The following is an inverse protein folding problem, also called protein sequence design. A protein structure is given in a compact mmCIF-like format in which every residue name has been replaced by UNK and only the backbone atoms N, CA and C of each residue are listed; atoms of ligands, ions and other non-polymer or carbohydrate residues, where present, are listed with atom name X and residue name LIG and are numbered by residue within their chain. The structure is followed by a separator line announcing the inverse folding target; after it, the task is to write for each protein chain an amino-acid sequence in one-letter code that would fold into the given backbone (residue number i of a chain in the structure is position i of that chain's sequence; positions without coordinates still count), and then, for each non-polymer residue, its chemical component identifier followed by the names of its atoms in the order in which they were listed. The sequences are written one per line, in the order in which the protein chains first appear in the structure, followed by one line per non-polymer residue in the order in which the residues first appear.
data_IF_621793053736
#
_entry.id   IF_621793053736
#
_cell.length_a   1.000
_cell.length_b   1.000
_cell.length_c   1.000
_cell.angle_alpha   90.00
_cell.angle_beta   90.00
_cell.angle_gamma   90.00
#
_symmetry.space_group_name_H-M   'P 1'
#
loop_
_entity.id
_entity.type
_entity.pdbx_description
1 polymer ?
#
# COMPACT_ATOMS: atom_id res chain seq x y z
N UNK A 1 24.00 -3.77 3.56
CA UNK A 1 22.54 -4.02 4.49
C UNK A 1 21.31 -3.78 3.58
N UNK A 2 20.25 -4.62 3.53
CA UNK A 2 19.07 -4.92 3.24
C UNK A 2 18.12 -4.42 3.72
N UNK A 3 16.71 -4.35 3.52
CA UNK A 3 15.98 -3.90 3.95
C UNK A 3 15.48 -4.62 5.32
N UNK A 4 15.17 -6.08 5.08
CA UNK A 4 15.09 -6.92 6.71
C UNK A 4 16.04 -7.08 7.53
N UNK A 5 17.65 -6.60 6.79
CA UNK A 5 18.57 -6.40 7.67
C UNK A 5 18.34 -5.14 8.75
N UNK A 6 17.68 -4.14 7.71
CA UNK A 6 17.57 -3.02 8.33
C UNK A 6 16.37 -2.80 10.05
N UNK A 7 15.30 -3.66 9.06
CA UNK A 7 14.19 -4.05 10.32
C UNK A 7 15.09 -4.94 11.02
N UNK A 8 15.51 -5.93 11.78
CA UNK A 8 16.33 -6.80 12.15
C UNK A 8 16.77 -5.96 13.24
N UNK A 9 17.59 -5.20 12.74
CA UNK A 9 18.45 -4.37 13.68
C UNK A 9 17.74 -3.47 14.58
N UNK A 10 16.58 -2.70 13.95
CA UNK A 10 16.33 -1.83 14.62
C UNK A 10 15.09 -2.36 15.73
N UNK A 11 15.01 -3.32 14.88
CA UNK A 11 13.85 -4.55 16.58
C UNK A 11 14.80 -5.22 17.33
N UNK A 12 16.11 -5.06 17.03
CA UNK A 12 16.74 -5.35 18.06
C UNK A 12 17.26 -4.68 19.50
N UNK A 13 17.02 -3.26 19.33
CA UNK A 13 17.09 -2.60 19.84
C UNK A 13 15.78 -2.89 21.25
N UNK A 14 14.94 -3.29 20.60
CA UNK A 14 13.80 -3.67 21.62
C UNK A 14 14.24 -5.26 22.34
N UNK A 15 13.86 -5.43 23.13
CA UNK A 15 14.13 -7.16 24.05
C UNK A 15 13.13 -7.66 23.51
N UNK A 16 12.39 -9.25 23.78
CA UNK A 16 11.93 -9.82 23.07
C UNK A 16 10.27 -9.44 23.80
N UNK A 17 10.40 -9.81 25.23
CA UNK A 17 9.02 -8.72 26.58
C UNK A 17 8.74 -7.65 25.98
N UNK A 18 9.48 -6.61 25.37
CA UNK A 18 9.18 -5.09 25.08
C UNK A 18 7.93 -5.67 23.89
N UNK A 19 8.90 -6.19 23.14
CA UNK A 19 8.29 -6.50 21.49
C UNK A 19 6.54 -7.14 21.98
N UNK A 20 6.70 -8.09 22.52
CA UNK A 20 5.36 -8.87 22.49
C UNK A 20 4.39 -8.12 23.54
N UNK A 21 5.00 -7.15 24.60
CA UNK A 21 3.74 -5.80 25.77
C UNK A 21 3.32 -5.16 24.42
N UNK A 22 4.47 -4.97 23.42
CA UNK A 22 3.92 -3.43 22.61
C UNK A 22 3.08 -4.38 21.87
N UNK A 23 2.92 -5.15 21.07
CA UNK A 23 1.65 -5.56 20.40
C UNK A 23 0.31 -5.74 21.56
N UNK A 24 0.03 -6.11 22.61
CA UNK A 24 -1.01 -6.07 23.35
C UNK A 24 -0.99 -4.48 24.00
N UNK A 25 -0.37 -3.65 24.06
CA UNK A 25 -0.52 -2.09 24.60
C UNK A 25 0.77 -1.22 24.14
N UNK A 26 0.32 -0.73 22.61
CA UNK A 26 1.27 0.02 22.49
C UNK A 26 1.57 1.17 23.11
N UNK A 27 0.76 1.81 23.67
CA UNK A 27 0.58 3.36 23.92
C UNK A 27 1.63 3.33 25.60
N UNK A 28 1.48 2.09 26.59
CA UNK A 28 1.20 2.08 27.65
C UNK A 28 2.90 1.64 27.85
N UNK A 29 3.41 0.74 26.53
CA UNK A 29 5.00 0.65 26.09
C UNK A 29 5.67 1.49 26.20
N UNK A 30 5.08 2.44 25.29
CA UNK A 30 5.99 3.84 24.80
C UNK A 30 6.25 4.86 26.23
N UNK A 31 5.20 4.72 26.70
CA UNK A 31 5.34 5.66 28.22
C UNK A 31 5.66 5.27 29.08
N UNK A 32 5.31 3.59 29.53
CA UNK A 32 5.98 3.77 31.01
C UNK A 32 7.33 2.64 30.69
N UNK A 33 7.52 1.99 29.48
CA UNK A 33 9.10 1.05 29.40
C UNK A 33 10.22 1.99 28.76
N UNK A 34 9.34 2.84 27.82
CA UNK A 34 10.57 3.08 26.37
C UNK A 34 10.54 5.19 27.17
N UNK A 35 9.59 5.61 27.98
CA UNK A 35 9.90 6.66 28.96
C UNK A 35 9.79 7.85 27.64
N UNK A 36 8.97 7.67 26.76
CA UNK A 36 8.49 8.19 25.92
C UNK A 36 7.22 9.22 25.87
N UNK A 37 7.00 10.62 25.29
CA UNK A 37 6.21 11.81 25.54
C UNK A 37 5.27 11.26 24.43
N UNK A 38 4.08 10.60 25.09
CA UNK A 38 3.11 10.01 23.73
C UNK A 38 1.80 11.08 23.86
N UNK A 39 1.03 11.69 23.06
CA UNK A 39 -0.08 12.18 22.93
C UNK A 39 -0.44 12.39 22.26
N UNK A 40 -2.13 12.17 22.07
CA UNK A 40 -3.33 12.51 20.96
C UNK A 40 -2.78 13.54 20.47
N UNK A 41 -3.52 14.40 19.35
CA UNK A 41 -3.82 15.95 18.88
C UNK A 41 -4.80 15.54 18.11
N UNK A 42 -6.09 16.07 18.50
CA UNK A 42 -6.98 15.96 17.63
C UNK A 42 -7.21 16.65 16.00
N UNK A 43 -5.99 17.47 16.20
CA UNK A 43 -5.84 18.88 15.00
C UNK A 43 -5.27 18.12 13.65
N UNK A 44 -4.34 17.15 14.16
CA UNK A 44 -4.08 16.00 13.17
C UNK A 44 -4.61 15.64 12.43
N UNK A 45 -5.87 15.29 12.65
CA UNK A 45 -7.12 14.51 11.93
C UNK A 45 -7.62 15.47 11.29
N UNK A 46 -7.14 17.07 10.97
CA UNK A 46 -8.02 17.87 9.67
C UNK A 46 -6.96 17.49 9.11
N UNK A 47 -7.26 17.44 7.57
CA UNK A 47 -6.19 17.44 6.43
C UNK A 47 -5.63 18.88 6.32
N UNK A 48 -4.93 19.31 5.94
CA UNK A 48 -3.87 20.09 4.84
C UNK A 48 -4.54 19.96 3.68
N UNK A 49 -4.66 20.44 2.92
CA UNK A 49 -4.75 20.83 1.43
C UNK A 49 -3.74 20.10 0.76
N UNK A 50 -2.51 20.39 0.93
CA UNK A 50 -1.34 19.95 0.54
C UNK A 50 -1.15 18.40 -0.02
N UNK A 51 -1.71 17.19 0.36
CA UNK A 51 -2.28 15.93 0.04
C UNK A 51 -1.65 15.06 0.80
N UNK A 52 -1.96 15.13 1.90
CA UNK A 52 -1.05 14.25 2.84
C UNK A 52 -1.85 14.55 4.45
N UNK A 53 -2.74 13.27 4.76
CA UNK A 53 -2.95 13.77 6.22
C UNK A 53 -1.83 12.80 6.85
N UNK A 54 -1.62 13.23 7.71
CA UNK A 54 -0.21 12.93 8.60
C UNK A 54 -0.96 12.66 9.48
N UNK A 55 -1.08 10.88 10.07
CA UNK A 55 -1.72 10.04 11.14
C UNK A 55 -0.81 10.54 12.27
N UNK A 56 0.52 11.12 12.70
CA UNK A 56 1.34 11.22 13.53
C UNK A 56 2.29 11.96 13.35
N UNK A 57 3.13 12.21 14.04
CA UNK A 57 4.67 12.97 13.80
C UNK A 57 5.38 12.73 15.06
N UNK A 58 6.34 12.51 14.83
CA UNK A 58 7.98 11.76 15.96
C UNK A 58 8.77 13.18 16.16
N UNK A 59 9.20 13.54 17.78
CA UNK A 59 10.20 14.48 17.89
C UNK A 59 11.44 13.86 17.91
N UNK A 60 12.07 13.27 17.09
CA UNK A 60 13.31 11.59 17.91
C UNK A 60 14.31 12.62 18.86
N UNK A 61 14.56 13.55 18.61
CA UNK A 61 15.47 13.95 19.91
C UNK A 61 15.17 14.42 20.99
N UNK A 62 13.45 14.66 21.52
CA UNK A 62 12.67 15.30 22.48
C UNK A 62 11.85 13.62 22.73
N UNK A 63 12.26 12.52 22.30
CA UNK A 63 11.28 11.33 22.72
C UNK A 63 9.76 11.73 22.68
N UNK A 64 9.45 12.90 21.54
CA UNK A 64 7.79 13.08 21.76
C UNK A 64 7.18 12.15 20.61
N UNK A 65 6.14 11.83 20.78
CA UNK A 65 5.15 11.21 19.55
C UNK A 65 3.71 11.80 19.85
N UNK A 66 3.38 12.49 18.82
CA UNK A 66 2.09 12.69 18.67
C UNK A 66 1.45 11.94 17.95
N UNK A 67 -0.19 11.85 17.95
CA UNK A 67 -0.63 11.02 16.89
C UNK A 67 -2.42 11.49 17.34
N UNK A 68 -2.83 11.27 15.48
CA UNK A 68 -4.67 11.75 15.44
C UNK A 68 -4.93 10.41 15.55
N UNK A 69 -6.08 10.39 17.18
CA UNK A 69 -6.91 9.55 17.80
C UNK A 69 -7.72 8.57 16.36
N UNK A 70 -8.03 7.38 16.51
CA UNK A 70 -9.24 6.96 15.85
C UNK A 70 -10.16 6.30 16.77
N UNK A 71 -11.33 7.13 16.76
CA UNK A 71 -12.27 6.49 17.89
C UNK A 71 -13.01 5.14 17.41
N UNK A 72 -13.27 4.85 16.28
CA UNK A 72 -13.70 3.65 15.87
C UNK A 72 -12.44 2.83 15.05
N UNK A 73 -11.57 2.64 15.30
CA UNK A 73 -10.27 1.98 14.79
C UNK A 73 -9.08 1.82 15.75
N UNK A 74 -8.32 0.87 15.39
CA UNK A 74 -7.43 0.56 15.75
C UNK A 74 -5.78 1.38 14.85
N UNK A 75 -6.30 1.88 14.13
CA UNK A 75 -5.75 2.40 12.92
C UNK A 75 -4.08 3.85 14.20
N UNK A 76 -4.55 4.46 15.24
CA UNK A 76 -3.14 4.80 15.74
C UNK A 76 -2.39 3.66 16.28
N UNK A 77 -2.60 2.76 16.89
CA UNK A 77 -1.91 2.02 17.05
C UNK A 77 -0.50 1.81 16.02
N UNK A 78 -1.04 1.58 14.59
CA UNK A 78 0.08 1.60 13.39
C UNK A 78 0.75 2.65 13.36
N UNK A 79 0.30 3.86 13.84
CA UNK A 79 1.37 5.67 13.45
C UNK A 79 1.88 5.17 15.09
N UNK A 80 1.31 4.76 16.17
CA UNK A 80 2.31 4.80 17.32
C UNK A 80 3.46 3.73 16.99
N UNK A 81 3.33 2.57 15.94
CA UNK A 81 4.63 1.39 16.08
C UNK A 81 4.96 2.38 14.86
N UNK A 82 4.50 2.82 13.46
CA UNK A 82 5.47 3.32 12.59
C UNK A 82 6.36 4.43 13.17
N UNK A 83 5.77 6.12 14.61
CA UNK A 83 6.37 6.71 15.30
C UNK A 83 7.83 6.11 15.64
N UNK A 84 7.44 5.24 16.41
CA UNK A 84 8.36 4.06 17.42
C UNK A 84 9.34 3.35 16.29
N UNK A 85 9.39 3.17 14.69
CA UNK A 85 10.01 2.88 13.60
C UNK A 85 10.75 3.78 13.48
N UNK A 86 10.33 5.10 13.83
CA UNK A 86 11.50 6.52 13.19
C UNK A 86 12.47 6.25 14.40
N UNK A 87 12.27 6.11 15.56
CA UNK A 87 12.65 6.41 16.76
C UNK A 87 13.93 5.73 16.74
N UNK A 88 13.37 4.25 16.82
CA UNK A 88 14.45 2.73 16.23
C UNK A 88 15.67 3.41 15.28
N UNK A 89 14.88 3.12 13.87
CA UNK A 89 15.43 3.80 12.67
C UNK A 89 16.79 4.35 13.30
N UNK A 90 16.87 5.56 14.05
CA UNK A 90 17.44 6.88 14.91
C UNK A 90 18.54 6.46 15.19
N UNK A 91 18.25 5.40 16.28
CA UNK A 91 19.09 5.07 17.16
C UNK A 91 20.02 3.62 16.89
N UNK A 92 19.35 2.91 15.73
CA UNK A 92 20.21 1.86 15.47
C UNK A 92 21.41 1.93 14.53
N UNK A 93 22.55 1.20 14.83
CA UNK A 93 23.63 1.64 13.95
C UNK A 93 23.47 1.53 12.30
N UNK A 94 24.15 2.27 11.60
CA UNK A 94 24.58 2.27 10.43
C UNK A 94 22.80 2.09 9.37
N UNK A 95 21.77 2.12 9.98
CA UNK A 95 20.53 2.37 8.94
C UNK A 95 20.50 3.81 8.38
N UNK A 96 20.74 4.69 9.07
CA UNK A 96 20.56 6.07 8.41
C UNK A 96 21.83 6.14 7.23
N UNK A 97 22.91 5.52 7.62
CA UNK A 97 24.09 5.66 6.64
C UNK A 97 23.53 5.07 5.37
N UNK A 98 23.21 3.49 5.73
CA UNK A 98 22.67 2.64 4.34
C UNK A 98 21.58 3.24 3.61
N UNK A 99 20.71 4.01 4.15
CA UNK A 99 19.86 4.65 3.76
C UNK A 99 19.77 5.31 2.63
N UNK A 100 20.80 6.49 2.96
CA UNK A 100 21.83 7.66 2.33
C UNK A 100 22.00 7.47 1.60
N UNK A 101 22.26 6.29 1.27
CA UNK A 101 23.23 5.45 0.06
C UNK A 101 22.01 5.23 -1.29
N UNK A 102 20.78 5.49 -0.81
CA UNK A 102 19.91 4.49 -1.52
C UNK A 102 19.11 5.72 -2.84
N UNK A 103 18.53 5.29 -4.18
CA UNK A 103 17.86 6.54 -4.60
C UNK A 103 16.71 7.11 -4.02
N UNK A 104 15.58 6.56 -3.31
CA UNK A 104 14.54 7.21 -2.86
C UNK A 104 14.59 7.76 -1.16
N UNK A 105 15.57 7.74 -0.25
CA UNK A 105 16.39 7.49 1.08
C UNK A 105 14.93 7.80 1.91
N UNK A 106 14.18 8.58 1.69
CA UNK A 106 12.98 8.94 2.70
C UNK A 106 12.20 8.19 2.44
N UNK A 107 11.11 7.66 0.93
CA UNK A 107 10.55 6.51 0.91
C UNK A 107 11.19 5.16 1.58
N UNK A 108 12.30 5.14 1.21
CA UNK A 108 12.30 3.81 2.00
C UNK A 108 12.62 3.71 3.45
N UNK A 109 12.87 5.17 4.47
CA UNK A 109 12.78 5.40 5.76
C UNK A 109 11.33 4.73 5.64
N UNK A 110 10.11 5.46 5.23
CA UNK A 110 8.83 4.96 5.14
C UNK A 110 8.45 3.71 5.49
N UNK A 111 8.93 2.98 4.58
CA UNK A 111 9.04 1.21 4.44
C UNK A 111 9.58 0.94 5.10
N UNK A 112 10.91 1.00 5.65
CA UNK A 112 11.60 0.28 7.08
C UNK A 112 10.45 0.57 8.42
N UNK A 113 10.00 2.05 8.35
CA UNK A 113 8.81 2.17 9.42
C UNK A 113 7.92 1.52 9.45
N UNK A 114 7.10 1.09 8.05
CA UNK A 114 6.08 0.18 7.90
C UNK A 114 6.48 -1.00 8.70
N UNK A 115 7.40 -1.86 8.36
CA UNK A 115 7.57 -2.76 8.06
C UNK A 115 7.90 -3.23 9.82
N UNK A 116 8.69 -2.31 10.39
CA UNK A 116 8.46 -2.37 11.64
C UNK A 116 7.51 -2.62 12.80
N UNK A 117 7.12 -1.53 12.24
CA UNK A 117 4.91 -1.38 12.89
C UNK A 117 4.13 -2.71 13.05
N UNK A 118 4.69 -3.33 11.59
CA UNK A 118 3.65 -4.22 10.77
C UNK A 118 4.60 -5.39 11.86
N UNK A 119 5.50 -5.50 11.84
CA UNK A 119 6.28 -6.80 13.31
C UNK A 119 5.95 -6.57 14.71
N UNK A 120 5.83 -5.39 14.86
CA UNK A 120 5.82 -5.38 16.56
C UNK A 120 4.12 -5.53 16.90
N UNK A 121 3.27 -4.86 15.58
CA UNK A 121 1.58 -5.00 16.23
C UNK A 121 0.91 -6.38 15.79
N UNK A 122 1.78 -7.06 14.81
CA UNK A 122 1.44 -8.61 14.26
C UNK A 122 2.19 -9.28 13.91
N UNK A 123 3.32 -9.97 15.05
CA UNK A 123 4.56 -11.18 15.06
C UNK A 123 3.82 -12.25 13.99
N UNK A 124 4.49 -12.73 13.11
CA UNK A 124 4.11 -13.56 11.72
C UNK A 124 3.69 -15.09 12.62
N UNK A 125 4.13 -15.11 13.87
CA UNK A 125 3.38 -16.38 14.95
C UNK A 125 1.99 -15.92 15.00
N UNK A 126 1.80 -14.82 15.07
CA UNK A 126 0.30 -14.90 15.41
C UNK A 126 -0.67 -14.71 14.31
N UNK A 127 -0.65 -14.70 13.12
CA UNK A 127 -1.11 -15.01 12.11
C UNK A 127 -0.99 -16.41 11.92
N UNK A 128 0.18 -17.19 11.61
CA UNK A 128 0.48 -18.49 11.75
C UNK A 128 -0.79 -18.96 12.60
N UNK A 129 -0.99 -19.10 13.83
CA UNK A 129 -1.35 -19.52 15.09
C UNK A 129 -2.88 -19.51 14.49
N UNK A 130 -3.31 -18.32 14.06
CA UNK A 130 -5.16 -18.11 13.53
C UNK A 130 -5.27 -19.00 12.28
N UNK A 131 -4.73 -19.03 11.37
CA UNK A 131 -4.76 -19.88 10.52
C UNK A 131 -4.62 -21.65 10.28
N UNK A 132 -3.34 -21.58 11.59
CA UNK A 132 -3.41 -23.26 11.57
C UNK A 132 -2.83 -24.06 11.03
N UNK A 133 -3.58 -25.50 10.41
CA UNK A 133 -3.11 -26.01 9.26
C UNK A 133 -4.37 -25.84 8.38
N UNK A 134 -5.49 -25.05 8.31
CA UNK A 134 -6.57 -25.02 7.62
C UNK A 134 -6.20 -24.25 5.79
N UNK A 135 -7.01 -24.21 5.28
CA UNK A 135 -7.25 -23.06 4.45
C UNK A 135 -7.50 -21.77 4.34
N UNK A 136 -6.97 -21.04 4.34
CA UNK A 136 -6.95 -19.85 4.70
C UNK A 136 -8.61 -18.94 4.38
N UNK A 137 -9.16 -18.58 5.25
CA UNK A 137 -10.87 -17.91 5.36
C UNK A 137 -11.04 -16.70 6.04
N UNK A 138 -12.03 -15.60 5.69
CA UNK A 138 -12.06 -14.62 5.96
C UNK A 138 -12.52 -14.62 7.46
N UNK A 139 -12.69 -15.33 7.76
CA UNK A 139 -12.96 -15.70 9.65
C UNK A 139 -11.40 -15.45 10.33
N UNK A 140 -10.52 -16.12 9.46
CA UNK A 140 -9.12 -15.73 10.32
C UNK A 140 -8.63 -13.99 10.23
N UNK A 141 -9.09 -13.39 9.32
CA UNK A 141 -9.13 -11.34 9.50
C UNK A 141 -9.69 -11.32 10.78
N UNK A 142 -11.28 -11.93 10.97
CA UNK A 142 -11.37 -11.68 12.20
C UNK A 142 -11.02 -11.89 13.58
N UNK A 143 -10.89 -13.11 13.06
CA UNK A 143 -10.14 -13.86 14.51
C UNK A 143 -8.77 -13.20 14.78
N UNK A 144 -7.86 -12.66 13.73
CA UNK A 144 -6.65 -12.30 14.19
C UNK A 144 -6.75 -10.80 14.38
N UNK A 145 -8.04 -9.83 14.08
CA UNK A 145 -8.17 -8.82 14.63
C UNK A 145 -8.87 -8.80 16.11
N UNK A 146 -9.29 -9.65 16.47
CA UNK A 146 -9.77 -9.99 17.88
C UNK A 146 -9.21 -10.04 18.93
N UNK A 147 -7.80 -11.04 18.31
CA UNK A 147 -6.47 -11.37 19.20
C UNK A 147 -5.16 -10.27 19.42
N UNK A 148 -5.78 -9.37 18.58
CA UNK A 148 -4.57 -8.15 18.42
C UNK A 148 -4.80 -6.91 18.74
N UNK A 149 -4.12 -5.86 18.82
CA UNK A 149 -4.16 -4.34 19.01
C UNK A 149 -3.96 -3.91 17.54
N UNK A 150 -3.82 -4.99 16.38
CA UNK A 150 -4.16 -4.41 15.01
C UNK A 150 -5.31 -3.95 14.59
N UNK A 151 -5.16 -2.93 13.49
CA UNK A 151 -6.05 -3.16 12.38
C UNK A 151 -6.49 -3.97 11.72
N UNK A 152 -7.42 -3.80 10.90
CA UNK A 152 -8.29 -4.77 10.16
C UNK A 152 -7.40 -4.46 8.69
N UNK A 153 -7.08 -3.97 8.37
CA UNK A 153 -6.60 -3.43 7.17
C UNK A 153 -4.81 -4.07 7.12
N UNK A 154 -4.13 -3.82 8.61
CA UNK A 154 -2.88 -4.75 9.09
C UNK A 154 -3.33 -6.26 9.28
N UNK A 155 -4.46 -6.40 9.82
CA UNK A 155 -4.42 -7.69 9.60
C UNK A 155 -4.74 -8.72 8.44
N UNK A 156 -5.26 -7.66 7.42
CA UNK A 156 -5.78 -7.89 5.69
C UNK A 156 -4.35 -8.44 5.00
N UNK A 157 -3.32 -7.68 5.64
CA UNK A 157 -1.86 -7.77 5.00
C UNK A 157 -1.05 -9.15 5.54
N UNK A 158 -1.75 -9.49 7.08
CA UNK A 158 -0.42 -10.01 7.08
C UNK A 158 -1.03 -11.73 6.53
N UNK A 159 -2.92 -11.72 6.68
CA UNK A 159 -3.09 -12.94 6.26
C UNK A 159 -2.99 -13.14 4.70
N UNK A 160 -2.90 -12.33 3.79
CA UNK A 160 -2.98 -11.87 2.19
C UNK A 160 -1.69 -12.40 2.09
N UNK A 161 -0.59 -13.26 3.07
CA UNK A 161 0.89 -13.17 2.84
C UNK A 161 1.23 -14.57 2.68
N UNK A 162 -0.16 -15.24 2.95
CA UNK A 162 -0.23 -16.49 3.27
C UNK A 162 -1.15 -17.25 2.16
N UNK A 163 -1.81 -16.68 1.41
CA UNK A 163 -2.68 -17.16 0.10
C UNK A 163 -1.58 -17.88 -0.78
N UNK A 164 -1.83 -18.76 -1.34
CA UNK A 164 -1.27 -20.01 -1.88
C UNK A 164 -0.79 -20.15 -3.10
N UNK A 165 -1.50 -18.80 -3.61
CA UNK A 165 -1.13 -18.35 -4.46
C UNK A 165 -1.77 -16.85 -5.18
N UNK A 166 -2.36 -16.30 -6.46
CA UNK A 166 -2.46 -15.49 -6.96
C UNK A 166 -4.07 -15.44 -5.99
N UNK A 167 -3.75 -13.84 -5.18
CA UNK A 167 -5.50 -13.67 -4.44
C UNK A 167 -5.41 -12.60 -3.10
N UNK A 168 -6.22 -12.50 -2.97
CA UNK A 168 -6.42 -10.67 -2.36
C UNK A 168 -7.16 -10.72 -1.36
N UNK A 169 -7.38 -10.13 -0.28
CA UNK A 169 -8.26 -9.98 1.01
C UNK A 169 -9.32 -8.43 0.76
N UNK A 170 -10.08 -8.64 0.65
CA UNK A 170 -11.12 -7.01 0.41
C UNK A 170 -12.14 -6.85 1.70
N UNK A 171 -11.99 -5.60 2.37
CA UNK A 171 -12.98 -5.30 3.26
C UNK A 171 -13.52 -4.29 2.47
N UNK A 172 -14.98 -4.79 3.02
CA UNK A 172 -16.19 -4.00 2.06
C UNK A 172 -16.80 -3.37 3.09
N UNK A 173 -17.01 -1.79 3.05
CA UNK A 173 -18.44 -1.38 3.73
C UNK A 173 -19.43 -1.90 3.46
N UNK A 174 -20.93 -2.29 4.18
CA UNK A 174 -21.30 -3.04 3.82
C UNK A 174 -22.56 -1.76 3.24
N UNK A 175 -22.67 -0.65 4.07
CA UNK A 175 -23.67 0.53 3.55
C UNK A 175 -23.28 1.50 2.63
N UNK A 176 -22.27 1.38 2.09
CA UNK A 176 -21.83 2.04 1.21
C UNK A 176 -21.49 1.27 -0.34
N UNK A 177 -21.35 -0.05 0.24
CA UNK A 177 -20.91 -0.93 -0.88
C UNK A 177 -19.08 -0.84 -1.56
N UNK A 178 -18.70 0.06 -0.83
CA UNK A 178 -16.79 0.28 -1.11
C UNK A 178 -16.25 -0.46 -0.30
N UNK A 179 -15.31 -1.20 -1.15
CA UNK A 179 -13.77 -1.43 -0.77
C UNK A 179 -13.22 -0.39 0.03
N UNK A 180 -13.37 -0.44 0.91
CA UNK A 180 -12.26 -0.28 2.28
C UNK A 180 -10.84 -0.09 2.11
N UNK A 181 -10.57 -1.50 1.94
CA UNK A 181 -9.07 -1.65 1.72
C UNK A 181 -9.10 -3.04 0.78
N UNK A 182 -8.04 -3.27 0.33
CA UNK A 182 -7.90 -4.11 -0.43
C UNK A 182 -6.31 -4.65 -0.46
N UNK A 183 -6.06 -5.91 -0.10
CA UNK A 183 -4.75 -6.51 0.68
C UNK A 183 -4.65 -8.05 -0.88
N UNK A 184 -3.33 -7.21 -1.71
CA UNK A 184 -3.63 -8.21 -2.73
C UNK A 184 -2.31 -9.19 -2.53
N UNK A 185 -2.06 -10.27 -2.94
CA UNK A 185 -0.59 -11.09 -3.27
C UNK A 185 -0.74 -11.70 -5.08
N UNK A 186 0.11 -10.83 -5.48
CA UNK A 186 0.43 -11.00 -6.57
C UNK A 186 0.66 -12.78 -7.50
N UNK A 187 0.85 -12.91 -8.63
CA UNK A 187 1.38 -14.04 -8.80
C UNK A 187 2.89 -13.87 -8.62
N UNK A 188 4.05 -15.45 -8.44
CA UNK A 188 5.03 -15.12 -7.87
C UNK A 188 5.72 -14.72 -8.94
N UNK A 189 5.32 -15.45 -9.82
CA UNK A 189 6.31 -15.31 -11.14
C UNK A 189 5.71 -14.60 -12.42
N UNK A 190 4.26 -14.12 -12.74
CA UNK A 190 4.01 -13.18 -13.57
C UNK A 190 3.44 -12.07 -12.67
N UNK A 191 3.29 -11.71 -11.38
CA UNK A 191 3.00 -10.50 -11.20
C UNK A 191 2.20 -10.02 -10.90
N UNK A 192 1.76 -8.69 -10.52
CA UNK A 192 0.42 -8.11 -10.67
C UNK A 192 -0.90 -8.81 -11.81
N UNK A 193 -1.87 -9.60 -10.87
CA UNK A 193 -2.81 -9.47 -12.05
C UNK A 193 -3.59 -7.84 -12.73
N UNK A 194 -4.45 -8.21 -14.16
CA UNK A 194 -5.28 -7.28 -14.37
C UNK A 194 -6.22 -6.72 -13.84
N UNK A 195 -6.89 -7.64 -13.13
CA UNK A 195 -8.19 -7.99 -12.46
C UNK A 195 -7.97 -8.72 -10.58
N UNK A 196 -8.07 -7.62 -10.06
CA UNK A 196 -8.40 -7.35 -8.43
C UNK A 196 -9.08 -6.61 -7.78
N UNK A 197 -9.36 -6.75 -6.18
CA UNK A 197 -10.44 -6.16 -5.90
C UNK A 197 -9.51 -4.71 -5.55
N UNK A 198 -10.33 -3.56 -5.56
CA UNK A 198 -9.03 -2.20 -5.39
C UNK A 198 -9.90 -1.31 -4.27
N UNK A 199 -9.13 -0.52 -3.60
CA UNK A 199 -9.83 0.35 -2.58
C UNK A 199 -10.42 1.49 -3.36
N UNK A 200 -11.70 1.70 -3.03
CA UNK A 200 -12.77 2.83 -3.27
C UNK A 200 -13.37 2.49 -4.74
N UNK A 201 -13.40 0.73 -4.78
CA UNK A 201 -14.08 0.16 -5.86
C UNK A 201 -15.65 0.08 -5.12
N UNK A 202 -16.54 0.54 -5.75
CA UNK A 202 -17.96 0.78 -5.60
C UNK A 202 -18.76 -0.60 -6.28
N UNK A 203 -19.02 -1.30 -5.25
CA UNK A 203 -20.08 -2.87 -5.61
C UNK A 203 -21.35 -2.31 -5.89
N UNK A 204 -22.09 -3.12 -7.02
CA UNK A 204 -23.33 -2.74 -7.57
C UNK A 204 -24.18 -3.61 -6.06
N UNK A 205 -25.44 -2.90 -6.08
CA UNK A 205 -26.23 -2.85 -4.47
C UNK A 205 -27.21 -4.72 -4.51
N UNK A 206 -26.73 -5.22 -5.83
CA UNK A 206 -27.50 -6.16 -5.76
C UNK A 206 -25.98 -7.71 -5.94
N UNK A 207 -24.80 -7.18 -5.49
CA UNK A 207 -23.94 -7.52 -5.17
C UNK A 207 -23.43 -8.94 -4.21
N UNK A 208 -23.60 -10.11 -4.56
CA UNK A 208 -23.90 -11.72 -3.45
C UNK A 208 -23.06 -11.53 -2.64
N UNK A 209 -21.74 -10.84 -2.57
CA UNK A 209 -21.32 -10.25 -1.26
C UNK A 209 -22.33 -9.13 -0.50
N UNK A 210 -22.38 -8.37 -0.23
CA UNK A 210 -23.64 -7.37 -0.04
C UNK A 210 -24.73 -8.06 0.62
N UNK A 211 -25.48 -9.33 0.02
CA UNK A 211 -26.16 -9.95 0.47
C UNK A 211 -25.90 -11.13 1.55
N UNK A 212 -24.38 -11.02 2.11
CA UNK A 212 -24.36 -12.03 3.19
C UNK A 212 -24.84 -11.34 4.51
N UNK A 213 -25.99 -12.31 5.02
CA UNK A 213 -26.38 -11.93 6.88
C UNK A 213 -25.21 -11.74 7.58
N UNK A 214 -25.20 -10.88 8.83
CA UNK A 214 -24.35 -10.80 9.51
C UNK A 214 -23.99 -11.81 10.25
N UNK A 215 -23.20 -12.59 10.59
CA UNK A 215 -22.33 -13.38 11.08
C UNK A 215 -22.33 -15.01 10.14
N UNK A 216 -22.95 -14.55 9.16
CA UNK A 216 -23.36 -15.58 7.82
C UNK A 216 -21.79 -15.39 7.17
N UNK A 217 -21.52 -16.68 6.92
CA UNK A 217 -19.97 -16.94 6.20
C UNK A 217 -20.24 -17.78 4.48
N UNK A 218 -20.11 -17.26 3.70
CA UNK A 218 -20.09 -18.43 2.28
C UNK A 218 -18.79 -18.70 1.69
N UNK A 219 -18.77 -19.22 1.35
CA UNK A 219 -17.38 -19.88 0.12
C UNK A 219 -18.04 -20.34 -1.02
N UNK A 220 -17.72 -19.35 -2.49
CA UNK A 220 -18.04 -19.83 -3.47
C UNK A 220 -17.28 -19.31 -5.03
N UNK A 221 -17.73 -19.29 -6.16
CA UNK A 221 -17.00 -19.03 -7.00
C UNK A 221 -17.91 -17.26 -8.02
N UNK A 222 -16.81 -16.52 -7.64
CA UNK A 222 -17.95 -15.12 -8.15
C UNK A 222 -16.80 -14.23 -9.22
N UNK A 223 -17.71 -13.78 -10.35
CA UNK A 223 -16.74 -12.96 -10.75
C UNK A 223 -16.19 -11.61 -10.31
N UNK A 224 -14.91 -11.28 -10.46
CA UNK A 224 -14.84 -9.68 -10.22
C UNK A 224 -15.06 -9.40 -11.44
N UNK A 225 -15.68 -7.66 -11.03
CA UNK A 225 -15.72 -6.73 -12.60
C UNK A 225 -15.19 -5.31 -12.23
N UNK A 226 -13.79 -5.53 -12.66
CA UNK A 226 -13.38 -3.99 -12.64
C UNK A 226 -14.26 -2.72 -13.37
N UNK A 227 -14.34 -1.54 -12.63
CA UNK A 227 -14.80 -0.34 -12.75
C UNK A 227 -14.20 -0.08 -14.60
N UNK A 228 -13.51 -0.14 -15.14
CA UNK A 228 -13.33 -0.30 -16.56
C UNK A 228 -13.49 -1.46 -17.45
N UNK A 229 -14.38 -2.29 -17.06
CA UNK A 229 -15.72 -3.50 -18.05
C UNK A 229 -14.34 -4.61 -17.70
N UNK A 230 -13.51 -5.32 -17.82
CA UNK A 230 -12.62 -6.04 -17.22
C UNK A 230 -13.14 -6.79 -16.53
N UNK A 231 -12.99 -8.33 -16.40
CA UNK A 231 -13.68 -9.26 -15.45
C UNK A 231 -12.93 -10.38 -15.36
N UNK A 232 -12.74 -11.00 -13.94
CA UNK A 232 -12.56 -12.30 -13.91
C UNK A 232 -12.76 -13.26 -12.72
N UNK A 233 -13.04 -14.11 -12.93
CA UNK A 233 -13.31 -15.49 -12.06
C UNK A 233 -12.37 -15.42 -10.34
N UNK A 234 -12.77 -15.25 -9.12
CA UNK A 234 -12.33 -16.27 -8.01
C UNK A 234 -12.91 -16.97 -7.50
N UNK A 235 -12.45 -17.86 -6.58
CA UNK A 235 -12.68 -18.41 -5.68
C UNK A 235 -12.99 -17.60 -4.34
N UNK A 236 -14.73 -17.55 -3.74
CA UNK A 236 -14.34 -16.25 -2.87
C UNK A 236 -14.52 -17.02 -1.14
N UNK A 237 -14.09 -16.97 -0.36
CA UNK A 237 -14.65 -17.21 1.53
C UNK A 237 -14.96 -15.72 1.70
N UNK A 238 -15.99 -15.70 2.47
CA UNK A 238 -16.51 -14.03 2.98
C UNK A 238 -17.66 -14.68 4.24
N UNK A 239 -17.01 -13.62 4.98
CA UNK A 239 -17.56 -13.32 5.86
C UNK A 239 -18.60 -11.58 6.29
N UNK A 240 -19.83 -12.08 6.39
CA UNK A 240 -20.93 -10.67 6.99
C UNK A 240 -20.70 -10.20 8.70
N UNK A 241 -20.15 -9.17 8.89
CA UNK A 241 -21.07 -8.31 10.43
C UNK A 241 -21.59 -7.65 10.07
N UNK A 242 -22.06 -6.79 11.34
CA UNK A 242 -23.52 -5.70 10.82
C UNK A 242 -22.86 -4.41 9.77
N UNK A 243 -21.64 -3.68 9.60
CA UNK A 243 -21.04 -2.77 9.29
C UNK A 243 -19.77 -3.35 8.00
N UNK A 244 -19.88 -4.39 7.82
CA UNK A 244 -18.90 -4.98 6.59
C UNK A 244 -19.10 -6.40 6.15
N UNK A 245 -18.03 -6.67 4.83
CA UNK A 245 -17.91 -7.88 4.26
C UNK A 245 -16.55 -8.05 3.81
N UNK A 246 -15.99 -9.01 4.94
CA UNK A 246 -14.56 -9.57 4.54
C UNK A 246 -14.75 -10.80 3.55
N UNK A 247 -13.87 -11.02 2.46
CA UNK A 247 -13.75 -10.93 1.42
C UNK A 247 -12.75 -11.54 1.15
N UNK A 248 -12.05 -13.23 0.72
CA UNK A 248 -10.64 -13.79 0.74
C UNK A 248 -11.11 -14.38 -0.96
N UNK A 249 -10.39 -13.51 -1.84
CA UNK A 249 -10.48 -14.17 -3.20
C UNK A 249 -9.03 -14.74 -3.22
N UNK A 250 -9.05 -15.97 -4.29
CA UNK A 250 -8.90 -16.38 -4.73
C UNK A 250 -8.54 -17.34 -5.87
N UNK A 251 -7.74 -17.86 -6.73
CA UNK A 251 -7.30 -18.20 -8.17
C UNK A 251 -7.61 -19.07 -7.98
N UNK A 252 -7.07 -19.93 -6.55
CA UNK A 252 -7.51 -21.58 -7.18
C UNK A 252 -8.25 -21.74 -5.95
N UNK A 253 -9.22 -23.11 -5.86
CA UNK A 253 -10.24 -23.55 -4.87
C UNK A 253 -9.81 -24.41 -4.11
N UNK A 254 -9.77 -23.45 -2.58
CA UNK A 254 -8.91 -23.83 -1.59
C UNK A 254 -9.62 -24.41 -0.52
N UNK A 255 -11.01 -24.11 -1.12
CA UNK A 255 -12.47 -24.22 -0.09
C UNK A 255 -13.22 -25.53 -0.88
N UNK A 256 -13.07 -26.09 -1.72
CA UNK A 256 -13.53 -27.49 -2.35
C UNK A 256 -14.94 -26.97 -2.77
N UNK A 257 -14.84 -25.74 -3.85
CA UNK A 257 -16.24 -25.00 -4.08
C UNK A 257 -17.18 -26.32 -5.36
N UNK A 258 -16.05 -26.29 -5.82
CA UNK A 258 -16.48 -27.17 -6.85
C UNK A 258 -15.82 -28.65 -6.94
N UNK A 259 -16.42 -29.10 -7.92
CA UNK A 259 -16.04 -31.15 -7.66
C UNK A 259 -15.14 -30.74 -8.92
N UNK A 260 -14.89 -29.90 -9.77
CA UNK A 260 -13.77 -29.90 -11.32
C UNK A 260 -13.54 -28.84 -10.74
N UNK A 261 -12.05 -28.61 -10.36
CA UNK A 261 -11.51 -27.48 -10.05
C UNK A 261 -10.47 -27.36 -11.53
N UNK A 262 -11.26 -25.98 -12.40
CA UNK A 262 -10.31 -25.76 -13.88
C UNK A 262 -9.32 -24.37 -13.77
N UNK A 263 -8.59 -24.86 -14.39
CA UNK A 263 -7.56 -23.08 -13.74
C UNK A 263 -8.17 -22.49 -14.39
N UNK A 264 -8.32 -21.31 -13.41
CA UNK A 264 -8.70 -19.85 -13.74
C UNK A 264 -7.58 -19.21 -14.57
N UNK A 265 -7.72 -19.08 -16.10
CA UNK A 265 -6.72 -18.09 -16.44
C UNK A 265 -6.84 -16.61 -15.90
N UNK A 266 -5.66 -16.25 -15.82
CA UNK A 266 -5.06 -14.67 -15.79
C UNK A 266 -4.74 -14.03 -16.15
N UNK A 267 -4.97 -12.71 -16.85
CA UNK A 267 -4.47 -11.89 -17.66
C UNK A 267 -3.54 -11.37 -16.83
N UNK A 268 -2.58 -11.06 -16.85
CA UNK A 268 -1.18 -10.23 -15.99
C UNK A 268 -0.86 -8.86 -16.62
N UNK A 269 -0.84 -8.11 -15.99
CA UNK A 269 0.06 -6.43 -16.26
C UNK A 269 1.57 -6.99 -17.06
N UNK A 270 0.81 -6.92 -17.67
CA UNK A 270 2.75 -7.54 -19.26
C UNK A 270 3.12 -6.14 -19.49
N UNK A 271 2.48 -4.55 -18.44
CA UNK A 271 3.37 -3.15 -19.05
C UNK A 271 4.64 -3.19 -18.51
N UNK A 272 5.79 -2.79 -19.30
CA UNK A 272 6.99 -2.91 -18.93
C UNK A 272 6.97 -1.71 -17.89
N UNK A 273 8.24 -1.80 -16.96
CA UNK A 273 8.59 -1.62 -15.60
C UNK A 273 9.29 0.23 -17.03
N UNK A 274 9.07 1.01 -16.86
CA UNK A 274 9.62 2.26 -17.04
C UNK A 274 9.98 2.83 -15.98
N UNK A 275 11.55 3.53 -16.44
CA UNK A 275 12.48 4.86 -15.25
C UNK A 275 12.38 6.10 -16.12
N UNK A 276 11.27 6.92 -15.89
CA UNK A 276 12.06 8.35 -16.38
C UNK A 276 12.04 9.29 -15.42
N UNK A 277 11.92 10.68 -15.72
CA UNK A 277 12.53 11.47 -14.84
C UNK A 277 12.00 12.60 -14.87
N UNK A 278 11.08 13.70 -14.65
CA UNK A 278 10.30 14.76 -14.73
C UNK A 278 9.93 15.73 -13.34
N UNK A 279 9.58 16.95 -13.39
CA UNK A 279 9.03 17.72 -12.57
C UNK A 279 9.69 17.57 -10.85
N UNK A 280 11.09 17.46 -11.35
CA UNK A 280 12.65 17.01 -10.18
C UNK A 280 12.38 15.92 -9.24
N UNK A 281 11.79 14.96 -9.85
CA UNK A 281 11.85 13.90 -9.40
C UNK A 281 12.04 12.73 -10.55
N UNK A 282 12.88 11.58 -10.24
CA UNK A 282 12.76 10.11 -10.95
C UNK A 282 11.74 9.71 -10.77
N UNK A 283 11.33 8.63 -11.48
CA UNK A 283 10.06 8.14 -10.79
C UNK A 283 10.05 6.68 -12.05
N UNK A 284 9.39 5.40 -11.31
CA UNK A 284 9.28 4.09 -11.62
C UNK A 284 7.83 3.67 -12.46
N UNK A 285 7.16 3.44 -13.44
CA UNK A 285 6.26 3.30 -13.53
C UNK A 285 5.69 2.51 -14.54
N UNK A 286 4.87 0.54 -14.47
CA UNK A 286 4.45 0.23 -15.39
C UNK A 286 3.22 1.20 -16.35
N UNK A 287 4.31 0.78 -17.63
CA UNK A 287 2.90 1.66 -18.66
C UNK A 287 3.29 1.18 -20.15
N UNK A 288 2.88 1.72 -21.23
CA UNK A 288 3.21 1.73 -22.65
C UNK A 288 4.01 3.30 -22.89
N UNK A 289 5.24 3.12 -23.47
CA UNK A 289 5.98 4.22 -23.35
C UNK A 289 5.25 5.22 -24.62
N UNK A 290 5.41 6.10 -25.01
CA UNK A 290 4.88 7.67 -25.81
C UNK A 290 5.45 6.95 -26.98
N UNK A 291 4.45 6.58 -28.54
CA UNK A 291 4.87 6.72 -29.27
C UNK A 291 5.53 7.04 -30.36
N UNK A 292 6.04 8.66 -29.76
CA UNK A 292 6.81 9.39 -30.41
C UNK A 292 7.87 9.30 -29.93
N UNK A 293 8.34 9.30 -28.52
CA UNK A 293 9.63 9.58 -27.78
C UNK A 293 9.97 7.92 -27.61
N UNK A 294 9.43 7.36 -27.17
CA UNK A 294 9.84 6.07 -26.22
C UNK A 294 9.92 6.26 -24.74
N UNK A 295 9.61 7.32 -24.26
CA UNK A 295 9.77 8.02 -22.94
C UNK A 295 8.28 7.67 -22.28
N UNK A 296 8.68 7.06 -21.03
CA UNK A 296 7.13 7.40 -20.03
C UNK A 296 6.76 8.53 -19.71
N UNK A 297 5.23 9.00 -19.13
CA UNK A 297 4.72 9.94 -19.33
C UNK A 297 4.65 10.22 -17.87
N UNK A 298 4.86 11.28 -17.46
CA UNK A 298 5.24 11.77 -16.19
C UNK A 298 3.78 11.54 -15.35
N UNK A 299 3.93 11.09 -13.80
CA UNK A 299 2.78 10.93 -12.83
C UNK A 299 1.99 11.94 -12.67
N UNK A 300 3.06 13.44 -12.29
CA UNK A 300 2.80 14.30 -11.45
C UNK A 300 2.11 15.30 -12.66
N UNK A 301 2.56 15.77 -14.01
CA UNK A 301 2.16 16.28 -14.93
C UNK A 301 1.37 16.28 -16.14
N UNK A 302 1.74 14.61 -16.60
CA UNK A 302 0.85 13.63 -17.21
C UNK A 302 1.42 13.45 -18.62
N UNK A 303 2.70 14.39 -18.70
CA UNK A 303 3.15 14.87 -20.16
C UNK A 303 4.21 13.66 -20.79
N UNK A 304 4.59 12.67 -21.88
CA UNK A 304 5.81 12.45 -22.12
C UNK A 304 7.05 13.64 -22.41
N UNK A 305 8.24 13.16 -22.73
CA UNK A 305 9.23 14.11 -23.11
C UNK A 305 9.13 14.89 -24.08
N UNK A 306 8.52 14.16 -25.09
CA UNK A 306 8.34 15.10 -26.60
C UNK A 306 6.60 16.04 -26.10
N UNK A 307 6.22 15.55 -25.45
CA UNK A 307 5.13 16.59 -25.15
C UNK A 307 5.29 17.75 -24.14
N UNK A 308 6.37 17.91 -23.37
CA UNK A 308 7.34 18.70 -22.58
C UNK A 308 8.15 19.59 -23.50
N UNK A 309 8.46 19.03 -24.52
CA UNK A 309 9.38 19.45 -25.60
C UNK A 309 8.82 20.72 -26.31
N UNK A 310 7.86 20.07 -27.22
CA UNK A 310 6.87 21.01 -27.42
C UNK A 310 6.39 22.18 -26.93
N UNK A 311 5.75 22.05 -25.33
CA UNK A 311 4.92 22.99 -24.55
C UNK A 311 6.39 24.11 -24.42
N UNK A 312 7.78 23.79 -24.66
CA UNK A 312 8.85 24.36 -24.45
C UNK A 312 9.73 25.06 -26.16
N UNK A 313 8.80 24.83 -27.04
CA UNK A 313 9.27 25.69 -28.27
C UNK A 313 8.94 26.49 -28.65
N UNK A 314 9.76 27.15 -28.90
CA UNK A 314 9.64 28.63 -29.68
C UNK A 314 9.70 28.95 -30.95
N UNK A 315 8.82 30.23 -31.32
CA UNK A 315 8.42 30.20 -32.68
C UNK A 315 9.45 31.02 -32.63
N UNK A 316 10.30 30.95 -34.02
CA UNK A 316 11.52 31.75 -34.83
C UNK A 316 10.44 33.51 -35.63
N UNK A 317 10.25 34.50 -34.86
CA UNK A 317 10.24 35.57 -36.11
C UNK A 317 10.12 35.62 -37.06
N UNK A 318 10.85 35.06 -37.87
CA UNK A 318 11.34 34.97 -39.27
C UNK A 318 10.81 34.44 -40.03
N UNK A 319 10.82 32.98 -40.00
CA UNK A 319 10.85 31.55 -40.16
C UNK A 319 9.39 30.83 -40.51
N UNK A 320 9.10 31.71 -39.12
CA UNK A 320 7.73 31.14 -38.08
C UNK A 320 7.96 29.37 -37.64
N UNK A 321 8.84 28.51 -37.67
CA UNK A 321 9.33 27.39 -37.68
C UNK A 321 9.20 27.27 -35.86
N UNK A 322 9.18 26.40 -35.56
CA UNK A 322 9.26 25.41 -33.94
C UNK A 322 10.95 25.20 -33.66
N UNK A 323 11.35 25.74 -32.81
CA UNK A 323 12.67 25.16 -31.82
C UNK A 323 12.81 24.87 -30.53
N UNK A 324 13.60 24.23 -30.50
CA UNK A 324 13.96 24.30 -28.86
C UNK A 324 14.74 25.30 -28.43
N UNK A 325 14.18 25.96 -27.04
CA UNK A 325 14.70 27.42 -26.89
C UNK A 325 16.26 27.82 -26.96
N UNK A 326 17.09 26.82 -26.79
CA UNK A 326 18.77 27.07 -26.76
C UNK A 326 19.17 27.75 -28.36
N UNK A 327 18.06 27.02 -29.15
CA UNK A 327 18.33 27.36 -30.92
C UNK A 327 17.53 28.43 -31.26
N UNK A 328 16.72 28.96 -30.21
CA UNK A 328 16.25 30.73 -30.34
C UNK A 328 17.00 31.44 -29.74
N UNK A 329 18.07 32.79 -30.48
CA UNK A 329 18.92 33.74 -29.91
C UNK A 329 17.99 34.49 -30.02
N UNK A 330 17.04 35.77 -29.53
CA UNK A 330 16.54 37.25 -29.71
C UNK A 330 15.15 37.23 -30.67
N UNK A 331 15.22 36.20 -30.54
CA UNK A 331 14.12 35.69 -31.51
C UNK A 331 13.64 34.99 -33.07
N UNK A 332 15.18 34.77 -33.60
CA UNK A 332 15.25 34.31 -34.08
C UNK A 332 16.76 32.83 -34.36
N UNK A 333 16.07 31.51 -35.03
CA UNK A 333 16.51 30.35 -35.19
C UNK A 333 18.07 30.74 -35.85
N UNK A 334 18.85 29.21 -35.95
CA UNK A 334 19.99 29.41 -35.93
C UNK A 334 20.43 29.49 -37.61
N UNK A 335 19.76 29.08 -38.71
CA UNK A 335 19.86 29.70 -39.88
C UNK A 335 19.25 31.17 -40.31
N UNK A 336 18.29 31.20 -39.62
CA UNK A 336 17.85 32.91 -40.07
C UNK A 336 18.74 33.86 -39.12
N UNK A 337 19.81 33.40 -38.23
CA UNK A 337 20.79 34.29 -37.66
C UNK A 337 22.15 34.19 -38.91
N UNK A 338 22.25 33.20 -39.62
CA UNK A 338 23.52 33.24 -40.00
C UNK A 338 23.03 33.92 -41.69
#
# INVERSE_FOLDING_TARGET
MNLEGCVDQALSLLTDDVRARFAGDPFGVLRDELELTVRAVEHLASSRDDGGACDGVSFLEDGVILYAPTPASRRENFTLAHELGHWLAERAPDIYDWIADQDEPGRLLETVCDRIAQRLLLPESAATAVIANGPIRAQHLVDLYNASQASRPVCAIAIAKHLPGLGAIAIIDRYTGTVTHASVKPDPEQGWPTVFPWRDQKLTERHSLLGLAPGASAARRLSWRTPWGTQADFYVDAIGDDKRVVAVFCDRDIWEVEQFHAPIQRDFDTRPLLTGSCCGTSFERRGYPCSDCGQPFCPRCGDCRCQRDAKRALTCTECFLQFQPHLVVDGLCVDCRS
#
